data_IF_164753044711
#
_entry.id   IF_164753044711
#
_cell.length_a   1.000
_cell.length_b   1.000
_cell.length_c   1.000
_cell.angle_alpha   90.00
_cell.angle_beta   90.00
_cell.angle_gamma   90.00
#
_symmetry.space_group_name_H-M   'P 1'
#
loop_
_entity.id
_entity.type
_entity.pdbx_description
1 polymer ?
#
# COMPACT_ATOMS: atom_id res chain seq x y z
N UNK A 1 -18.10 1.28 16.67
CA UNK A 1 -17.01 2.46 16.57
C UNK A 1 -16.44 2.74 15.18
N UNK A 2 -15.81 4.17 15.08
CA UNK A 2 -15.78 4.56 13.58
C UNK A 2 -14.05 4.23 13.91
N UNK A 3 -13.59 3.93 13.20
CA UNK A 3 -11.85 3.68 13.10
C UNK A 3 -11.24 5.18 12.95
N UNK A 4 -10.56 5.96 13.28
CA UNK A 4 -9.51 7.31 12.53
C UNK A 4 -9.11 6.83 11.37
N UNK A 5 -8.37 5.69 11.33
CA UNK A 5 -7.43 5.49 10.21
C UNK A 5 -7.51 3.89 9.89
N UNK A 6 -7.83 3.64 8.46
CA UNK A 6 -7.69 1.92 8.35
C UNK A 6 -7.36 2.12 6.53
N UNK A 7 -6.61 0.70 6.40
CA UNK A 7 -5.69 0.64 5.26
C UNK A 7 -7.30 -0.51 4.28
N UNK A 8 -7.16 -0.73 2.92
CA UNK A 8 -7.89 -1.35 1.93
C UNK A 8 -6.34 -1.89 0.84
N UNK A 9 -5.88 -3.24 0.84
CA UNK A 9 -5.26 -3.59 -0.16
C UNK A 9 -6.08 -4.89 -0.59
N UNK A 10 -5.45 -4.97 -1.62
CA UNK A 10 -5.46 -6.53 -2.37
C UNK A 10 -4.09 -7.41 -2.16
N UNK A 11 -4.15 -8.38 -2.32
CA UNK A 11 -2.99 -8.76 -2.50
C UNK A 11 -2.83 -10.42 -2.66
N UNK A 12 -1.96 -10.89 -3.26
CA UNK A 12 -1.83 -12.38 -3.82
C UNK A 12 -0.64 -12.73 -3.70
N UNK A 13 -0.01 -13.55 -2.91
CA UNK A 13 1.27 -14.33 -2.90
C UNK A 13 2.47 -13.49 -2.57
N UNK A 14 2.16 -12.45 -1.68
CA UNK A 14 3.01 -11.69 -0.74
C UNK A 14 3.10 -11.79 0.85
N UNK A 15 2.93 -12.94 1.11
CA UNK A 15 3.33 -13.51 2.64
C UNK A 15 4.91 -13.13 3.02
N UNK A 16 5.96 -13.32 2.48
CA UNK A 16 7.24 -12.48 2.80
C UNK A 16 7.30 -11.20 3.57
N UNK A 17 6.02 -10.24 2.63
CA UNK A 17 6.50 -8.75 3.51
C UNK A 17 4.74 -8.76 4.16
N UNK A 18 3.87 -9.77 4.41
CA UNK A 18 2.65 -9.45 5.13
C UNK A 18 3.33 -8.90 6.81
N UNK A 19 3.99 -9.57 7.18
CA UNK A 19 4.01 -9.23 8.89
C UNK A 19 4.49 -7.65 8.66
N UNK A 20 5.64 -7.44 8.23
CA UNK A 20 6.15 -6.06 8.15
C UNK A 20 4.97 -4.66 7.92
N UNK A 21 4.82 -5.13 6.86
CA UNK A 21 3.39 -4.14 6.25
C UNK A 21 2.75 -4.19 7.70
N UNK A 22 2.38 -5.30 7.99
CA UNK A 22 0.97 -4.75 8.99
C UNK A 22 1.58 -4.11 10.02
N UNK A 23 2.60 -4.56 10.50
CA UNK A 23 3.34 -3.49 11.90
C UNK A 23 3.86 -2.41 11.46
N UNK A 24 3.78 -1.94 10.16
CA UNK A 24 4.56 -0.60 10.17
C UNK A 24 3.03 0.21 10.55
N UNK A 25 1.80 -0.36 9.40
CA UNK A 25 0.61 0.54 9.56
C UNK A 25 0.14 0.62 11.04
N UNK A 26 0.14 -0.49 11.51
CA UNK A 26 -0.42 0.02 13.00
C UNK A 26 0.96 0.78 13.98
N UNK A 27 2.48 0.19 13.75
CA UNK A 27 2.94 1.57 13.97
C UNK A 27 2.86 3.15 13.45
N UNK A 28 2.25 3.59 12.14
CA UNK A 28 1.82 4.64 11.55
C UNK A 28 0.44 4.75 12.42
N UNK A 29 -0.20 4.41 13.05
CA UNK A 29 -1.75 4.84 13.82
C UNK A 29 -2.78 3.93 13.11
N UNK A 30 -2.56 3.35 12.00
CA UNK A 30 -3.52 2.79 11.36
C UNK A 30 -4.96 1.82 12.67
N UNK A 31 -5.66 1.71 12.62
CA UNK A 31 -6.17 0.97 13.66
C UNK A 31 -7.23 -0.65 13.38
N UNK A 32 -7.32 -0.63 12.07
CA UNK A 32 -8.41 -1.70 10.97
C UNK A 32 -7.73 -1.59 9.39
N UNK A 33 -7.80 -2.73 8.73
CA UNK A 33 -7.09 -3.26 7.76
C UNK A 33 -8.26 -4.61 7.39
N UNK A 34 -8.59 -3.86 6.04
CA UNK A 34 -9.38 -4.59 5.20
C UNK A 34 -8.67 -5.32 4.14
N UNK A 35 -8.88 -6.17 3.65
CA UNK A 35 -7.58 -7.32 3.02
C UNK A 35 -8.52 -8.33 2.30
N UNK A 36 -8.18 -8.09 0.79
CA UNK A 36 -8.53 -8.80 -0.01
C UNK A 36 -7.69 -10.17 -0.77
N UNK A 37 -7.57 -11.63 -0.16
CA UNK A 37 -6.91 -12.64 -0.48
C UNK A 37 -7.26 -12.73 -2.37
N UNK A 38 -6.42 -12.73 -2.86
CA UNK A 38 -6.61 -13.31 -4.22
C UNK A 38 -6.15 -14.52 -4.82
N UNK A 39 -6.39 -15.59 -4.04
CA UNK A 39 -6.07 -17.08 -4.31
C UNK A 39 -4.88 -16.90 -3.85
N UNK A 40 -4.40 -16.29 -2.83
CA UNK A 40 -2.46 -16.79 -2.61
C UNK A 40 -2.51 -18.81 -2.18
N UNK A 41 -1.85 -18.89 -2.27
CA UNK A 41 -1.09 -19.93 -2.73
C UNK A 41 0.57 -20.05 -1.12
N UNK A 42 0.81 -19.26 -0.95
CA UNK A 42 1.69 -18.74 0.13
C UNK A 42 1.41 -18.91 1.66
N UNK A 43 1.85 -18.38 2.69
CA UNK A 43 1.66 -18.51 3.97
C UNK A 43 1.61 -17.46 4.05
N UNK A 44 0.80 -16.50 3.47
CA UNK A 44 0.20 -14.96 3.17
C UNK A 44 -0.91 -15.29 4.55
N UNK A 45 -1.78 -15.30 4.60
CA UNK A 45 -3.16 -15.86 4.76
C UNK A 45 -2.86 -16.38 6.57
N UNK A 46 -1.74 -17.02 6.57
CA UNK A 46 -1.66 -18.24 8.32
C UNK A 46 -1.04 -16.53 8.57
N UNK A 47 -0.12 -15.73 8.33
CA UNK A 47 0.34 -14.64 8.92
C UNK A 47 -0.14 -13.60 9.29
N UNK A 48 -1.74 -13.74 8.39
CA UNK A 48 -2.62 -12.66 8.97
C UNK A 48 -3.56 -13.52 10.15
N UNK A 49 -3.42 -14.62 10.51
CA UNK A 49 -4.33 -15.14 11.63
C UNK A 49 -4.37 -14.20 12.92
N UNK A 50 -3.36 -13.92 13.85
CA UNK A 50 -3.54 -13.59 15.13
C UNK A 50 -4.10 -12.18 15.21
N UNK A 51 -3.60 -11.35 13.73
CA UNK A 51 -4.42 -10.22 13.32
C UNK A 51 -6.24 -9.69 13.03
N UNK A 52 -6.62 -11.24 12.22
CA UNK A 52 -8.05 -11.26 12.62
C UNK A 52 -8.48 -11.55 13.98
N UNK A 53 -8.27 -12.39 14.63
CA UNK A 53 -8.60 -13.23 15.66
C UNK A 53 -8.42 -12.16 16.91
N UNK A 54 -7.68 -11.23 16.66
CA UNK A 54 -8.05 -9.84 17.87
C UNK A 54 -8.48 -8.97 16.44
N UNK A 55 -9.71 -8.80 16.21
CA UNK A 55 -10.06 -8.36 15.00
C UNK A 55 -9.56 -6.82 14.53
N UNK A 56 -8.52 -6.90 14.19
CA UNK A 56 -7.41 -5.73 13.37
C UNK A 56 -7.20 -6.04 11.65
N UNK A 57 -8.00 -7.17 11.41
CA UNK A 57 -8.16 -6.96 10.24
C UNK A 57 -9.62 -8.02 10.01
N UNK A 58 -9.94 -7.15 8.87
CA UNK A 58 -11.30 -7.83 8.22
C UNK A 58 -10.30 -8.39 6.79
N UNK A 59 -10.82 -10.01 6.63
CA UNK A 59 -10.10 -10.39 5.79
C UNK A 59 -11.14 -10.77 5.16
N UNK A 60 -11.30 -10.97 3.32
CA UNK A 60 -12.17 -11.08 2.32
C UNK A 60 -11.17 -11.96 1.37
N UNK A 61 -11.60 -13.10 0.78
CA UNK A 61 -11.48 -13.94 -0.10
C UNK A 61 -12.03 -13.50 -1.68
N UNK A 62 -11.54 -13.27 -2.47
CA UNK A 62 -11.66 -12.99 -3.92
C UNK A 62 -12.68 -14.54 -4.46
N UNK A 63 -13.64 -14.25 -5.15
CA UNK A 63 -14.57 -15.79 -5.55
C UNK A 63 -14.60 -15.48 -7.01
N UNK A 64 -13.78 -14.42 -7.67
CA UNK A 64 -14.21 -14.07 -9.12
C UNK A 64 -13.38 -14.21 -10.00
N UNK A 65 -13.45 -14.87 -11.40
CA UNK A 65 -12.87 -15.14 -11.97
C UNK A 65 -11.99 -14.17 -13.06
N UNK A 66 -10.71 -13.97 -13.88
CA UNK A 66 -9.78 -12.77 -14.06
C UNK A 66 -11.06 -11.79 -15.19
N UNK A 67 -10.42 -10.80 -15.47
CA UNK A 67 -11.10 -9.95 -16.52
C UNK A 67 -10.66 -8.45 -15.96
N UNK A 68 -10.83 -7.46 -17.33
CA UNK A 68 -9.97 -6.03 -16.95
C UNK A 68 -11.14 -5.50 -15.72
N UNK A 69 -10.11 -4.57 -15.17
CA UNK A 69 -10.98 -3.77 -14.16
C UNK A 69 -11.37 -4.49 -12.69
N UNK A 70 -10.99 -5.69 -12.57
CA UNK A 70 -11.17 -6.61 -11.25
C UNK A 70 -10.93 -6.04 -9.90
N UNK A 71 -9.56 -5.24 -9.78
CA UNK A 71 -9.19 -4.78 -9.00
C UNK A 71 -10.04 -3.21 -8.54
N UNK A 72 -10.47 -3.02 -9.06
CA UNK A 72 -11.71 -2.16 -9.01
C UNK A 72 -12.97 -2.21 -8.25
N UNK A 73 -13.20 -3.66 -9.20
CA UNK A 73 -14.53 -4.18 -8.50
C UNK A 73 -14.66 -4.93 -7.70
N UNK A 74 -13.21 -5.44 -6.77
CA UNK A 74 -13.12 -6.43 -5.88
C UNK A 74 -13.23 -4.82 -4.52
N UNK A 75 -12.80 -4.26 -5.19
CA UNK A 75 -12.46 -2.88 -4.03
C UNK A 75 -14.13 -2.25 -3.30
N UNK A 76 -14.36 -2.12 -4.86
CA UNK A 76 -15.77 -1.76 -4.38
C UNK A 76 -16.83 -2.78 -4.00
N UNK A 77 -16.79 -3.88 -4.00
CA UNK A 77 -17.47 -4.81 -3.58
C UNK A 77 -17.27 -5.00 -2.19
N UNK A 78 -16.02 -5.08 -1.81
CA UNK A 78 -15.50 -5.87 -0.49
C UNK A 78 -15.23 -4.45 0.60
N UNK A 79 -14.76 -3.59 0.19
CA UNK A 79 -14.33 -2.22 1.13
C UNK A 79 -14.92 -0.98 0.81
N UNK A 80 -15.45 -0.69 -0.30
CA UNK A 80 -16.34 0.89 -0.25
C UNK A 80 -17.61 0.52 0.81
N UNK A 81 -18.12 -0.50 0.95
CA UNK A 81 -19.38 -0.65 1.81
C UNK A 81 -18.94 -0.74 3.49
N UNK A 82 -17.71 -0.38 3.77
CA UNK A 82 -16.84 -0.43 4.64
C UNK A 82 -16.46 0.97 4.60
N UNK A 83 -16.24 2.05 3.85
CA UNK A 83 -15.60 3.41 4.14
C UNK A 83 -16.90 4.16 5.45
N UNK A 84 -17.71 3.43 5.81
CA UNK A 84 -18.32 4.26 6.55
C UNK A 84 -17.94 3.40 8.37
N UNK A 85 -17.20 3.01 8.44
CA UNK A 85 -16.73 2.03 9.65
C UNK A 85 -15.11 2.95 9.91
N UNK A 86 -14.60 3.89 9.29
CA UNK A 86 -13.48 4.85 9.03
C UNK A 86 -13.60 5.76 9.06
N UNK A 87 -12.78 6.99 9.46
CA UNK A 87 -12.63 8.56 9.02
C UNK A 87 -12.04 8.51 7.64
N UNK A 88 -11.19 7.76 7.88
CA UNK A 88 -9.88 8.13 6.43
C UNK A 88 -9.50 6.48 6.48
N UNK A 89 -9.67 6.05 4.90
CA UNK A 89 -9.45 5.24 4.29
C UNK A 89 -8.37 5.28 3.09
N UNK A 90 -7.43 4.81 4.04
CA UNK A 90 -5.82 4.45 2.68
C UNK A 90 -6.30 3.30 1.38
N UNK A 91 -5.85 3.28 0.37
CA UNK A 91 -5.60 2.67 -0.26
C UNK A 91 -4.30 2.33 -0.71
N UNK A 92 -4.05 1.26 -0.55
CA UNK A 92 -2.64 0.83 -0.46
C UNK A 92 -1.87 -0.61 -1.11
N UNK A 93 -1.09 -0.95 -2.01
CA UNK A 93 -0.67 -2.39 -2.05
C UNK A 93 0.45 -2.74 -1.01
N UNK A 94 0.67 -3.87 -1.29
CA UNK A 94 1.67 -4.56 0.08
C UNK A 94 3.44 -4.27 -0.32
N UNK A 95 3.46 -3.75 -1.35
CA UNK A 95 5.03 -3.34 -1.80
C UNK A 95 4.89 -2.18 -1.54
N UNK A 96 4.07 -1.15 -0.97
CA UNK A 96 3.81 0.13 -0.51
C UNK A 96 3.96 0.70 0.80
N UNK A 97 4.60 1.74 1.75
CA UNK A 97 4.82 2.47 2.61
C UNK A 97 4.45 3.51 2.25
N UNK A 98 3.40 3.94 3.21
CA UNK A 98 2.56 5.76 3.04
C UNK A 98 3.27 5.79 4.37
N UNK A 99 4.36 7.05 4.70
CA UNK A 99 4.61 7.29 5.75
C UNK A 99 4.82 8.97 6.07
N UNK A 100 5.10 9.63 7.05
CA UNK A 100 5.25 10.99 7.45
C UNK A 100 6.52 10.95 7.65
N UNK A 101 7.66 12.34 7.28
CA UNK A 101 9.19 12.30 7.66
C UNK A 101 8.83 13.35 9.28
N UNK A 102 7.24 13.83 9.38
CA UNK A 102 6.99 14.80 10.41
C UNK A 102 6.58 14.02 11.48
N UNK A 103 5.83 13.07 11.02
CA UNK A 103 4.50 12.54 11.84
C UNK A 103 4.77 10.97 11.89
N UNK A 104 5.13 10.42 13.29
CA UNK A 104 4.90 8.44 13.15
C UNK A 104 3.54 8.37 13.03
N UNK A 105 2.57 9.17 13.72
CA UNK A 105 1.43 9.06 13.91
C UNK A 105 0.60 9.38 12.46
N UNK A 106 -0.09 8.77 11.76
CA UNK A 106 -0.68 9.32 10.39
C UNK A 106 -1.75 10.23 10.24
N UNK A 107 -3.09 9.53 12.12
CA UNK A 107 -3.77 10.59 11.90
C UNK A 107 -3.62 11.74 12.12
N UNK A 108 -2.37 12.25 12.97
CA UNK A 108 -2.26 13.54 13.34
C UNK A 108 -2.30 14.45 11.92
N UNK A 109 -1.66 14.40 11.44
CA UNK A 109 -1.94 15.40 10.10
C UNK A 109 -3.16 15.19 9.35
N UNK A 110 -3.88 13.82 9.23
CA UNK A 110 -5.05 13.41 8.47
C UNK A 110 -6.03 14.38 8.99
N UNK A 111 -5.97 14.25 10.40
CA UNK A 111 -7.01 14.98 11.21
C UNK A 111 -7.13 16.80 10.84
N UNK A 112 -6.00 17.48 10.73
CA UNK A 112 -5.82 18.87 10.20
C UNK A 112 -5.91 18.89 8.53
N UNK A 113 -6.34 18.10 8.41
CA UNK A 113 -6.89 17.52 6.90
C UNK A 113 -8.09 17.27 6.78
N UNK A 114 -9.07 17.30 8.02
CA UNK A 114 -10.61 16.90 7.64
C UNK A 114 -11.36 17.38 6.84
N UNK A 115 -10.71 18.41 6.44
CA UNK A 115 -11.94 19.36 5.00
C UNK A 115 -12.01 18.85 3.71
N UNK A 116 -10.48 18.00 3.71
CA UNK A 116 -10.34 17.62 2.68
C UNK A 116 -10.71 15.99 2.04
N UNK A 117 -11.29 15.60 1.22
CA UNK A 117 -12.18 14.45 1.30
C UNK A 117 -10.98 13.42 -0.01
N UNK A 118 -9.73 13.76 -0.61
CA UNK A 118 -8.65 12.44 -1.51
C UNK A 118 -7.42 13.50 -0.66
N UNK A 119 -6.57 12.39 -0.46
CA UNK A 119 -5.14 13.04 -0.87
C UNK A 119 -4.67 12.20 -1.49
N UNK A 120 -3.40 12.69 -2.36
CA UNK A 120 -3.19 11.55 -3.33
C UNK A 120 -1.62 11.93 -3.35
N UNK A 121 -0.76 10.99 -3.24
CA UNK A 121 0.34 10.80 -2.97
C UNK A 121 1.22 10.04 -4.31
N UNK A 122 2.31 10.53 -4.52
CA UNK A 122 2.93 10.08 -5.56
C UNK A 122 4.40 8.98 -4.73
N UNK A 123 4.40 8.03 -5.52
CA UNK A 123 5.38 7.39 -4.87
C UNK A 123 6.82 7.49 -5.32
N UNK A 124 7.95 7.17 -4.71
CA UNK A 124 9.30 7.16 -5.10
C UNK A 124 9.24 5.39 -5.09
N UNK A 125 10.75 4.94 -6.32
CA UNK A 125 10.59 3.53 -6.13
C UNK A 125 11.80 3.26 -5.75
N UNK A 126 11.71 2.00 -4.92
CA UNK A 126 12.76 1.57 -4.39
C UNK A 126 13.18 0.27 -5.46
N UNK A 127 14.74 0.52 -5.25
CA UNK A 127 15.30 -0.69 -5.86
C UNK A 127 15.70 -1.92 -5.31
N UNK A 128 16.19 -2.79 -5.66
CA UNK A 128 16.58 -3.91 -4.71
C UNK A 128 17.69 -3.68 -4.00
N UNK A 129 18.69 -2.88 -3.97
CA UNK A 129 19.71 -2.42 -3.52
C UNK A 129 20.81 -3.60 -3.49
N UNK A 130 20.74 -3.73 -4.83
CA UNK A 130 21.45 -5.01 -5.51
C UNK A 130 21.50 -6.40 -5.09
N UNK A 131 20.37 -6.78 -4.24
CA UNK A 131 19.98 -7.96 -2.97
C UNK A 131 19.44 -9.05 -3.74
N UNK A 132 20.59 -10.17 -4.42
CA UNK A 132 19.73 -11.12 -5.13
C UNK A 132 18.37 -12.14 -4.26
N UNK A 133 18.80 -11.94 -3.21
CA UNK A 133 17.49 -12.46 -1.88
C UNK A 133 16.94 -12.03 -1.68
N UNK A 134 15.59 -12.19 -0.77
CA UNK A 134 14.46 -11.20 -0.01
C UNK A 134 15.05 -11.22 1.43
N UNK A 135 15.41 -10.15 1.78
CA UNK A 135 16.18 -9.76 3.22
C UNK A 135 14.80 -10.07 4.07
N UNK A 136 15.01 -10.28 5.48
CA UNK A 136 14.46 -10.11 6.91
C UNK A 136 13.10 -9.03 6.91
N UNK A 137 13.73 -8.18 6.06
CA UNK A 137 12.79 -6.88 6.31
C UNK A 137 13.18 -5.95 5.15
N UNK A 138 12.06 -5.79 3.97
CA UNK A 138 12.23 -4.69 2.82
C UNK A 138 12.27 -3.54 3.17
N UNK A 139 11.96 -3.03 4.62
CA UNK A 139 12.00 -1.35 5.27
C UNK A 139 13.20 -1.38 5.35
N UNK A 140 13.93 -2.11 6.01
CA UNK A 140 15.10 -2.44 6.88
C UNK A 140 16.39 -2.58 5.38
N UNK A 141 16.50 -3.33 4.61
CA UNK A 141 17.31 -3.57 3.04
C UNK A 141 17.14 -2.53 2.32
N UNK A 142 16.46 -2.97 1.63
CA UNK A 142 16.16 -1.92 0.02
C UNK A 142 15.85 -0.35 0.82
N UNK A 143 17.34 0.18 0.36
CA UNK A 143 17.93 1.81 1.21
C UNK A 143 17.82 2.16 -0.08
N UNK A 144 17.81 1.90 -0.82
CA UNK A 144 18.23 2.41 -2.40
C UNK A 144 17.34 2.90 -3.59
N UNK A 145 16.96 3.80 -3.76
CA UNK A 145 15.78 4.56 -4.60
C UNK A 145 15.99 5.29 -5.72
N UNK A 146 15.20 5.53 -6.48
CA UNK A 146 15.23 6.51 -7.78
C UNK A 146 16.07 7.49 -7.27
N UNK A 147 16.68 7.69 -8.28
CA UNK A 147 17.16 9.42 -8.19
C UNK A 147 15.86 10.70 -8.07
N UNK A 148 15.46 10.60 -8.60
CA UNK A 148 13.85 11.52 -8.75
C UNK A 148 12.69 11.11 -7.66
N UNK A 149 12.24 12.19 -7.52
CA UNK A 149 11.41 11.77 -6.08
C UNK A 149 10.50 12.83 -5.87
N UNK A 150 9.51 12.90 -5.84
CA UNK A 150 8.60 11.36 -6.22
C UNK A 150 9.48 10.80 -7.24
N UNK A 151 9.24 9.52 -7.55
CA UNK A 151 9.75 8.76 -8.93
C UNK A 151 8.50 9.64 -10.19
N UNK A 152 9.08 9.75 -11.73
CA UNK A 152 8.38 10.10 -12.40
C UNK A 152 7.54 9.10 -13.23
N UNK A 153 6.23 8.60 -12.91
CA UNK A 153 5.18 7.87 -13.18
C UNK A 153 3.81 8.21 -13.32
N UNK A 154 3.40 9.17 -14.45
CA UNK A 154 2.21 10.09 -14.15
C UNK A 154 1.23 8.83 -13.89
N UNK A 155 0.61 9.26 -12.96
CA UNK A 155 -0.42 8.04 -12.72
C UNK A 155 -0.32 7.09 -11.72
N UNK A 156 0.60 6.59 -11.08
CA UNK A 156 0.92 6.04 -10.48
C UNK A 156 1.21 6.70 -8.89
N UNK A 157 -0.26 6.66 -7.95
CA UNK A 157 -0.87 7.34 -7.18
C UNK A 157 -1.50 6.31 -5.77
N UNK A 158 -1.36 6.61 -4.51
CA UNK A 158 -1.93 6.25 -4.17
C UNK A 158 -2.58 7.47 -2.82
N UNK A 159 -3.56 6.58 -2.51
CA UNK A 159 -4.79 7.85 -1.56
C UNK A 159 -5.64 7.98 -0.34
N UNK A 160 -5.53 8.52 0.57
CA UNK A 160 -6.57 8.91 1.47
C UNK A 160 -7.49 8.84 1.36
N UNK A 161 -8.91 8.21 1.15
CA UNK A 161 -9.94 9.40 1.13
C UNK A 161 -10.59 9.57 2.64
N UNK A 162 -11.85 10.26 2.42
CA UNK A 162 -12.20 10.54 3.93
C UNK A 162 -13.54 10.06 4.06
N UNK A 163 -14.11 9.56 5.03
CA UNK A 163 -15.69 9.10 4.48
C UNK A 163 -16.48 10.08 5.11
N UNK A 164 -16.20 11.57 5.05
CA UNK A 164 -17.23 13.00 5.34
C UNK A 164 -17.87 13.03 3.56
N UNK A 165 -17.28 12.43 2.75
CA UNK A 165 -17.48 12.49 2.05
C UNK A 165 -18.19 11.75 0.94
N UNK A 166 -19.17 12.04 0.20
CA UNK A 166 -19.68 11.10 -0.80
C UNK A 166 -19.47 10.17 -1.87
N UNK A 167 -18.50 9.07 -1.92
CA UNK A 167 -18.02 8.64 -2.86
C UNK A 167 -18.45 6.89 -3.06
N UNK A 168 -18.43 7.20 -4.52
CA UNK A 168 -19.22 6.34 -5.45
C UNK A 168 -18.43 5.44 -6.00
N UNK A 169 -16.91 5.49 -5.85
CA UNK A 169 -16.03 3.90 -6.29
C UNK A 169 -14.67 4.30 -5.53
N UNK A 170 -14.02 3.32 -5.20
CA UNK A 170 -12.88 3.26 -5.15
C UNK A 170 -12.16 2.56 -6.15
N UNK A 171 -11.09 3.18 -6.80
CA UNK A 171 -10.49 2.88 -8.32
C UNK A 171 -8.51 2.58 -7.24
N UNK A 172 -8.20 1.88 -8.15
CA UNK A 172 -6.58 1.65 -8.33
C UNK A 172 -5.86 3.09 -7.44
N UNK A 173 -5.83 4.07 -7.98
CA UNK A 173 -5.02 5.66 -8.01
C UNK A 173 -5.92 6.68 -7.07
N UNK A 174 -7.31 6.16 -7.52
CA UNK A 174 -8.08 7.42 -6.98
C UNK A 174 -8.99 6.90 -6.64
N UNK A 175 -10.38 8.23 -5.32
CA UNK A 175 -11.55 7.57 -5.04
C UNK A 175 -12.32 8.21 -6.15
N UNK A 176 -13.51 8.29 -6.91
CA UNK A 176 -14.25 9.03 -7.45
C UNK A 176 -15.45 9.58 -6.62
N UNK A 177 -15.70 10.65 -6.83
CA UNK A 177 -16.62 11.57 -5.24
C UNK A 177 -18.22 11.57 -6.59
N UNK A 178 -19.15 11.29 -5.28
CA UNK A 178 -20.85 11.58 -6.10
C UNK A 178 -20.84 13.25 -6.58
N UNK A 179 -20.09 14.16 -6.07
CA UNK A 179 -20.12 15.31 -6.31
C UNK A 179 -18.99 15.93 -6.98
N UNK A 180 -18.80 16.50 -8.29
CA UNK A 180 -18.03 17.00 -8.81
C UNK A 180 -17.46 18.44 -8.03
N UNK A 181 -18.31 18.98 -7.48
CA UNK A 181 -17.78 20.48 -7.10
C UNK A 181 -16.91 19.72 -5.51
N UNK A 182 -17.00 18.28 -4.89
CA UNK A 182 -16.17 17.96 -3.71
C UNK A 182 -15.12 17.47 -4.30
N UNK A 183 -14.78 16.88 -6.05
CA UNK A 183 -13.90 16.16 -6.26
C UNK A 183 -12.91 17.66 -6.45
N UNK A 184 -13.27 18.78 -7.36
CA UNK A 184 -12.45 19.97 -7.55
C UNK A 184 -12.15 20.70 -6.43
N UNK A 185 -12.38 21.08 -5.27
CA UNK A 185 -12.23 21.69 -4.20
C UNK A 185 -11.69 21.22 -2.84
N UNK A 186 -11.83 19.79 -3.19
CA UNK A 186 -11.69 18.74 -1.61
C UNK A 186 -10.52 17.99 -1.88
N UNK A 187 -9.91 17.88 -2.83
CA UNK A 187 -8.60 17.22 -3.73
C UNK A 187 -7.26 17.83 -3.62
N UNK A 188 -5.99 17.19 -2.51
CA UNK A 188 -5.35 17.69 -2.78
C UNK A 188 -4.41 16.56 -3.47
N UNK A 189 -3.07 16.73 -4.17
CA UNK A 189 -1.69 16.09 -4.87
C UNK A 189 -1.00 16.55 -3.48
N UNK A 190 -0.24 15.54 -2.31
CA UNK A 190 0.33 15.68 -1.41
C UNK A 190 1.75 15.59 -2.20
N UNK A 191 2.83 16.39 -1.95
CA UNK A 191 3.95 16.28 -2.09
C UNK A 191 4.94 17.14 -0.89
N UNK A 192 4.45 16.95 0.16
CA UNK A 192 5.18 17.47 1.61
C UNK A 192 4.85 16.66 2.64
N UNK A 193 3.95 16.56 3.07
CA UNK A 193 3.08 15.92 4.52
C UNK A 193 3.74 14.49 4.23
N UNK A 194 3.23 13.70 3.31
CA UNK A 194 3.55 12.38 3.02
C UNK A 194 4.32 11.99 2.02
N UNK A 195 5.11 10.52 2.21
CA UNK A 195 5.69 10.02 1.30
C UNK A 195 5.59 8.59 0.88
N UNK A 196 5.76 7.81 0.15
CA UNK A 196 5.39 6.41 0.05
C UNK A 196 6.38 6.20 -1.20
N UNK A 197 7.25 4.96 -0.05
CA UNK A 197 7.93 4.07 -0.65
C UNK A 197 7.65 3.00 -1.57
N UNK A 198 7.74 2.72 -2.63
CA UNK A 198 7.40 1.63 -3.30
C UNK A 198 8.45 0.71 -3.35
N UNK A 199 8.62 -0.14 -2.95
CA UNK A 199 8.89 -1.36 -3.16
C UNK A 199 8.59 -2.38 -4.02
N UNK A 200 8.38 -1.92 -5.55
CA UNK A 200 7.96 -2.62 -6.94
C UNK A 200 8.88 -3.89 -6.95
N UNK A 201 10.13 -3.83 -7.31
CA UNK A 201 11.30 -4.87 -7.77
C UNK A 201 11.45 -5.90 -6.23
N UNK A 202 11.72 -5.52 -5.10
CA UNK A 202 12.29 -6.14 -4.40
C UNK A 202 13.60 -7.27 -4.83
N UNK A 203 13.82 -8.09 -4.57
CA UNK A 203 14.99 -8.95 -4.48
C UNK A 203 14.85 -9.62 -6.37
N UNK A 204 15.39 -9.72 -6.79
CA UNK A 204 15.88 -10.31 -8.11
C UNK A 204 15.17 -11.83 -7.64
N UNK A 205 14.99 -12.55 -7.15
CA UNK A 205 14.68 -13.90 -6.63
C UNK A 205 13.04 -13.97 -6.20
N UNK A 206 12.84 -13.19 -5.55
CA UNK A 206 11.54 -12.62 -5.38
C UNK A 206 10.77 -12.05 -6.61
N UNK A 207 11.30 -11.40 -7.52
CA UNK A 207 10.56 -11.24 -8.84
C UNK A 207 10.86 -12.51 -9.64
N UNK A 208 11.95 -12.84 -9.62
CA UNK A 208 11.35 -14.14 -10.96
C UNK A 208 10.58 -15.35 -10.00
N UNK A 209 10.93 -16.09 -8.94
CA UNK A 209 9.89 -16.64 -8.72
C UNK A 209 8.51 -16.46 -7.86
N UNK A 210 8.23 -15.27 -8.25
CA UNK A 210 6.93 -14.60 -7.28
C UNK A 210 6.06 -13.86 -8.59
N UNK A 211 6.87 -12.79 -8.60
CA UNK A 211 6.34 -11.96 -9.48
C UNK A 211 5.69 -12.02 -11.02
N UNK A 212 6.56 -12.75 -11.15
CA UNK A 212 6.93 -13.40 -13.31
C UNK A 212 5.75 -14.19 -13.05
N UNK A 213 5.09 -14.82 -12.13
CA UNK A 213 4.32 -16.15 -11.77
C UNK A 213 2.74 -16.37 -11.36
N UNK A 214 2.84 -14.61 -10.84
CA UNK A 214 1.77 -14.48 -9.91
C UNK A 214 0.36 -14.12 -10.61
N UNK A 215 0.80 -13.36 -12.37
CA UNK A 215 -0.39 -12.84 -12.55
C UNK A 215 -0.20 -11.19 -11.93
N UNK A 216 -1.41 -10.64 -13.23
CA UNK A 216 -1.55 -9.00 -12.66
C UNK A 216 -3.16 -9.11 -12.63
N UNK A 217 -3.54 -8.42 -11.66
CA UNK A 217 -5.06 -8.06 -11.37
C UNK A 217 -5.81 -7.74 -12.45
N UNK A 218 -4.90 -6.43 -12.54
CA UNK A 218 -5.95 -5.67 -13.65
C UNK A 218 -5.77 -6.21 -15.37
N UNK A 219 -4.84 -6.76 -15.28
CA UNK A 219 -4.18 -6.53 -16.77
C UNK A 219 -3.57 -8.05 -17.45
N UNK A 220 -3.52 -8.74 -16.83
CA UNK A 220 -2.63 -10.34 -16.55
C UNK A 220 -1.08 -10.36 -17.41
N UNK A 221 -0.98 -8.82 -16.98
CA UNK A 221 0.91 -9.10 -17.39
C UNK A 221 1.79 -10.03 -17.06
N UNK A 222 2.07 -10.49 -17.78
CA UNK A 222 3.38 -11.54 -17.23
C UNK A 222 4.44 -10.68 -17.24
N UNK A 223 5.17 -10.43 -16.01
CA UNK A 223 6.42 -9.37 -15.90
C UNK A 223 7.50 -10.40 -16.09
N UNK A 224 8.55 -9.70 -16.86
CA UNK A 224 9.49 -10.52 -17.26
C UNK A 224 10.78 -9.82 -16.66
N UNK A 225 12.53 -10.41 -16.81
CA UNK A 225 13.42 -10.14 -16.05
C UNK A 225 13.96 -8.36 -16.81
N UNK A 226 13.20 -7.95 -17.96
CA UNK A 226 13.61 -7.08 -18.87
C UNK A 226 12.55 -5.95 -17.56
N UNK A 227 11.60 -6.28 -17.59
CA UNK A 227 10.84 -5.77 -16.50
C UNK A 227 11.65 -5.06 -14.98
N UNK A 228 11.85 -6.22 -14.74
CA UNK A 228 12.48 -5.87 -13.45
C UNK A 228 13.52 -4.99 -13.48
N UNK A 229 14.91 -4.98 -14.60
CA UNK A 229 15.78 -4.10 -14.60
C UNK A 229 14.92 -2.64 -15.13
N UNK A 230 14.07 -2.62 -15.36
CA UNK A 230 13.10 -1.17 -14.91
C UNK A 230 12.92 -0.18 -14.66
N UNK A 231 12.43 -1.18 -13.40
CA UNK A 231 12.08 -0.81 -11.93
C UNK A 231 12.86 -0.55 -10.64
N UNK A 232 13.83 -1.80 -11.36
CA UNK A 232 15.44 -1.71 -9.92
C UNK A 232 16.66 -0.21 -10.34
N UNK A 233 15.55 0.57 -9.59
CA UNK A 233 16.67 2.12 -9.38
C UNK A 233 16.88 2.15 -8.09
N UNK A 234 18.38 2.28 -8.11
CA UNK A 234 19.46 2.08 -6.95
C UNK A 234 20.30 3.68 -7.14
N UNK A 235 19.49 4.37 -7.17
CA UNK A 235 20.57 6.23 -7.26
C UNK A 235 20.90 6.66 -6.55
N UNK A 236 20.57 6.44 -5.17
CA UNK A 236 20.24 7.58 -3.92
C UNK A 236 19.94 6.66 -3.07
N UNK A 237 20.71 6.62 -2.05
CA UNK A 237 20.47 6.11 -0.66
C UNK A 237 19.79 6.90 0.03
N UNK A 238 18.51 6.27 0.80
CA UNK A 238 17.65 6.62 1.69
C UNK A 238 17.06 6.18 2.67
N UNK A 239 17.64 6.12 3.86
CA UNK A 239 17.31 5.28 5.03
C UNK A 239 15.93 6.18 5.93
N UNK A 240 15.20 7.07 5.44
CA UNK A 240 14.45 7.65 6.01
C UNK A 240 13.26 6.90 6.57
N UNK A 241 12.81 6.39 6.33
CA UNK A 241 11.63 5.40 6.46
C UNK A 241 12.75 4.33 7.77
N UNK A 242 13.34 3.61 7.28
CA UNK A 242 14.08 2.85 8.02
C UNK A 242 15.03 3.24 9.24
N UNK A 243 14.95 4.39 9.36
CA UNK A 243 15.26 4.90 10.81
C UNK A 243 14.06 4.93 11.51
N UNK A 244 13.19 6.01 10.97
CA UNK A 244 11.58 5.52 11.45
C UNK A 244 10.73 4.60 11.70
N UNK A 245 10.97 3.46 11.31
CA UNK A 245 10.58 2.11 11.32
C UNK A 245 11.55 1.29 12.25
N UNK A 246 12.75 1.56 13.12
CA UNK A 246 13.39 1.18 13.53
C UNK A 246 12.60 0.18 15.08
N UNK A 247 11.61 0.33 15.24
CA UNK A 247 11.43 -0.19 16.43
C UNK A 247 10.71 -1.13 15.72
N UNK A 248 9.79 -1.38 14.46
CA UNK A 248 9.24 -2.52 13.93
C UNK A 248 10.13 -3.31 13.34
N UNK A 249 11.31 -2.78 12.64
CA UNK A 249 12.05 -3.90 11.76
C UNK A 249 12.84 -4.56 13.05
N UNK A 250 13.14 -4.09 14.51
CA UNK A 250 13.52 -4.78 15.71
C UNK A 250 12.66 -5.79 16.10
N UNK A 251 11.60 -5.50 16.00
CA UNK A 251 10.47 -6.67 16.49
C UNK A 251 10.15 -7.73 15.56
N UNK A 252 10.35 -7.66 14.48
CA UNK A 252 10.50 -9.10 13.02
C UNK A 252 11.52 -9.71 13.64
N UNK A 253 12.27 -9.24 14.52
CA UNK A 253 13.67 -10.69 14.71
C UNK A 253 13.63 -11.63 15.86
N UNK A 254 12.03 -11.00 16.43
CA UNK A 254 11.80 -11.68 17.63
C UNK A 254 10.65 -12.68 17.04
#
# INVERSE_FOLDING_TARGET
>A
MVYKLAVGALFKNEGHVMKEWIEHYLFHGVEHFYLIDDGSTDFGVAILKPYVDRGLVTLFTSDCDYYLGRQRDLYNRFVLPRLKETEWLLMCDLDEFVWSPAYVDLRVPLGAAAHIGQIQIEHTLFGSAGLAENPPSVVGAYVMRARESPTRSPGLRKYFVNSRFSITSLNVHHASFERLEDEKNHFILDETCFQLNHYCCQSREFWWLVKCHRGDVNNWRVRTMADFDEVDQNDVEDCGLKMQNGPVIDGLRE
#
